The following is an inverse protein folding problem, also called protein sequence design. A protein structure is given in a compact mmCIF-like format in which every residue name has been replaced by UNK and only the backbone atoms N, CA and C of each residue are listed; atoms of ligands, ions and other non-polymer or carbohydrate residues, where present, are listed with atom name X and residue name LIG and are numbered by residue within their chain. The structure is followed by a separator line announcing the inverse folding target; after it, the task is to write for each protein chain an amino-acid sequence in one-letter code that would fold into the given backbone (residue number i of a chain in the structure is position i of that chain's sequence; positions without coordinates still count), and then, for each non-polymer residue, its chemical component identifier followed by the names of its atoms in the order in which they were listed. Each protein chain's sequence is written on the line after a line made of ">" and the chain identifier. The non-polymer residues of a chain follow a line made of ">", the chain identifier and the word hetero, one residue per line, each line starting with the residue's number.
data_IF_790618183410
#
_entry.id   IF_790618183410
#
_cell.length_a   1.000
_cell.length_b   1.000
_cell.length_c   1.000
_cell.angle_alpha   90.00
_cell.angle_beta   90.00
_cell.angle_gamma   90.00
#
_symmetry.space_group_name_H-M   'P 1'
#
loop_
_entity.id
_entity.type
_entity.pdbx_description
1 polymer ?
#
# COMPACT_ATOMS: atom_id res chain seq x y z
N UNK A 1 8.61 48.13 10.60
CA UNK A 1 9.24 46.78 10.73
C UNK A 1 8.06 45.90 10.33
N UNK A 2 7.87 45.33 8.84
CA UNK A 2 6.64 44.03 8.76
C UNK A 2 7.17 42.71 9.29
N UNK A 3 6.48 41.91 10.28
CA UNK A 3 6.93 40.65 10.22
C UNK A 3 6.88 40.00 9.20
N UNK A 4 7.22 38.97 9.19
CA UNK A 4 7.17 37.93 7.70
C UNK A 4 6.37 36.87 8.60
N UNK A 5 4.98 36.63 8.55
CA UNK A 5 4.59 35.43 9.17
C UNK A 5 4.71 34.26 8.11
N UNK A 6 6.34 33.49 8.73
CA UNK A 6 6.15 32.58 8.55
C UNK A 6 4.93 31.61 8.17
N UNK A 7 4.59 31.49 6.51
CA UNK A 7 3.40 30.29 6.93
C UNK A 7 3.70 29.01 6.69
N UNK A 8 3.56 28.64 7.64
CA UNK A 8 3.72 27.09 7.49
C UNK A 8 2.75 26.16 7.00
N UNK A 9 2.91 25.77 5.69
CA UNK A 9 2.38 25.29 4.56
C UNK A 9 2.61 23.22 4.82
N UNK A 10 1.64 23.11 5.71
CA UNK A 10 1.73 20.99 6.09
C UNK A 10 1.23 20.65 5.03
N UNK A 11 2.11 20.50 4.08
CA UNK A 11 1.65 19.68 2.71
C UNK A 11 2.27 18.12 2.80
N UNK A 12 1.02 17.06 2.97
CA UNK A 12 1.49 15.66 3.46
C UNK A 12 1.90 15.26 1.79
N UNK A 13 3.37 14.93 1.38
CA UNK A 13 3.64 14.06 0.04
C UNK A 13 3.37 12.80 0.61
N UNK A 14 2.50 12.54 -0.06
CA UNK A 14 1.71 10.76 -0.07
C UNK A 14 2.70 10.03 -1.31
N UNK A 15 2.62 9.21 -1.58
CA UNK A 15 3.63 8.73 -2.63
C UNK A 15 2.17 8.17 -3.50
N UNK A 16 1.38 8.31 -4.60
CA UNK A 16 0.62 8.04 -5.42
C UNK A 16 0.56 8.50 -7.08
N UNK A 17 0.18 6.99 -7.66
CA UNK A 17 0.18 7.77 -8.81
C UNK A 17 -1.17 6.70 -9.70
N UNK A 18 -1.67 7.36 -11.12
CA UNK A 18 -2.90 7.08 -11.20
C UNK A 18 -3.16 6.79 -13.22
N UNK A 19 -3.85 5.74 -13.34
CA UNK A 19 -5.39 5.36 -13.10
C UNK A 19 -4.97 3.63 -13.42
N UNK A 20 -6.40 2.79 -14.02
CA UNK A 20 -7.66 3.02 -14.53
C UNK A 20 -8.20 1.14 -14.48
N UNK A 21 -9.37 1.70 -14.81
CA UNK A 21 -10.66 1.29 -15.09
C UNK A 21 -10.53 -0.49 -15.50
N UNK A 22 -11.28 -1.12 -15.06
CA UNK A 22 -12.54 -1.23 -14.41
C UNK A 22 -12.51 -3.15 -14.11
N UNK A 23 -13.80 -3.68 -13.75
CA UNK A 23 -15.06 -3.49 -13.54
C UNK A 23 -15.62 -5.02 -13.32
N UNK A 24 -17.13 -4.94 -13.23
CA UNK A 24 -18.33 -5.14 -12.28
C UNK A 24 -18.62 -5.54 -11.02
N UNK A 25 -18.92 -6.22 -10.96
CA UNK A 25 -20.24 -5.45 -9.16
C UNK A 25 -20.43 -6.47 -7.91
N UNK A 26 -19.86 -5.43 -7.23
CA UNK A 26 -20.28 -5.50 -5.80
C UNK A 26 -20.26 -3.75 -4.98
N UNK A 27 -20.74 -3.27 -3.64
CA UNK A 27 -20.50 -2.84 -3.03
C UNK A 27 -19.07 -1.85 -3.63
N UNK A 28 -19.95 -0.30 -3.85
CA UNK A 28 -18.74 -0.34 -5.02
C UNK A 28 -17.19 1.11 -4.66
N UNK A 29 -16.54 0.26 -5.39
CA UNK A 29 -14.95 0.85 -5.37
C UNK A 29 -14.53 2.13 -5.62
N UNK A 30 -15.59 2.01 -6.53
CA UNK A 30 -15.79 2.78 -8.16
C UNK A 30 -16.92 3.36 -7.89
N UNK A 31 -17.88 4.40 -7.80
CA UNK A 31 -19.28 4.46 -8.16
C UNK A 31 -19.58 3.86 -8.61
N UNK A 32 -20.64 2.71 -9.23
CA UNK A 32 -21.62 2.68 -10.17
C UNK A 32 -22.13 4.01 -10.84
N UNK A 33 -22.06 4.36 -12.77
CA UNK A 33 -22.76 5.27 -12.92
C UNK A 33 -24.34 5.34 -12.61
N UNK A 34 -24.87 4.49 -12.19
CA UNK A 34 -26.07 4.22 -11.62
C UNK A 34 -26.43 4.34 -10.48
N UNK A 35 -25.29 4.40 -9.48
CA UNK A 35 -25.64 4.68 -7.95
C UNK A 35 -25.74 6.04 -7.76
N UNK A 36 -26.83 6.38 -7.41
CA UNK A 36 -27.20 8.28 -6.90
C UNK A 36 -27.52 8.17 -5.55
N UNK A 37 -26.68 9.65 -4.66
CA UNK A 37 -27.01 9.98 -3.76
C UNK A 37 -28.14 10.78 -3.61
N UNK A 38 -29.20 10.34 -2.92
CA UNK A 38 -31.15 10.59 -2.90
C UNK A 38 -30.44 12.16 -2.59
N UNK A 39 -31.95 12.86 -2.86
CA UNK A 39 -31.99 14.21 -2.55
C UNK A 39 -31.98 14.58 -0.70
N UNK A 40 -32.35 13.45 0.08
CA UNK A 40 -32.17 13.26 1.21
C UNK A 40 -30.87 13.77 1.84
N UNK A 41 -30.42 12.87 1.38
CA UNK A 41 -29.09 12.68 1.91
C UNK A 41 -27.90 13.98 1.52
N UNK A 42 -28.01 14.34 -0.08
CA UNK A 42 -27.65 15.55 -0.84
C UNK A 42 -27.92 16.55 -0.13
N UNK A 43 -29.37 16.73 0.86
CA UNK A 43 -29.21 17.62 1.73
C UNK A 43 -28.90 18.08 3.13
N UNK A 44 -28.69 16.67 3.64
CA UNK A 44 -27.72 16.74 5.00
C UNK A 44 -26.27 17.51 4.68
N UNK A 45 -25.60 16.55 3.05
CA UNK A 45 -24.36 17.11 2.98
C UNK A 45 -24.50 18.63 3.10
N UNK A 46 -25.29 19.05 2.08
CA UNK A 46 -25.42 20.45 1.75
C UNK A 46 -25.41 21.31 3.49
N UNK A 47 -26.44 21.17 4.41
CA UNK A 47 -26.75 21.28 5.48
C UNK A 47 -25.34 21.68 5.62
N UNK A 48 -24.25 20.85 5.84
CA UNK A 48 -22.95 21.18 6.90
C UNK A 48 -22.04 21.41 5.82
N UNK A 49 -22.20 21.38 4.52
CA UNK A 49 -21.32 22.08 3.61
C UNK A 49 -21.87 22.67 2.30
N UNK A 50 -21.95 24.34 2.71
CA UNK A 50 -22.66 24.63 1.92
C UNK A 50 -22.47 25.01 0.39
N UNK A 51 -20.98 24.29 0.14
CA UNK A 51 -20.73 24.79 -1.13
C UNK A 51 -21.51 23.10 -2.19
N UNK A 52 -22.29 22.35 -1.33
CA UNK A 52 -23.02 21.64 -2.32
C UNK A 52 -24.81 21.75 -2.16
N UNK A 53 -24.96 23.07 -2.09
CA UNK A 53 -26.29 23.86 -2.02
C UNK A 53 -26.95 23.13 -3.32
N UNK A 54 -26.29 24.01 -4.59
CA UNK A 54 -26.75 23.28 -5.81
C UNK A 54 -27.07 21.81 -5.79
N UNK A 55 -26.90 21.32 -5.12
CA UNK A 55 -27.42 19.86 -5.55
C UNK A 55 -28.07 19.59 -4.44
N UNK A 56 -28.56 20.15 -3.76
CA UNK A 56 -29.87 19.68 -2.43
C UNK A 56 -30.94 19.53 -3.09
N UNK A 57 -31.75 19.58 -4.28
CA UNK A 57 -33.08 19.82 -4.61
C UNK A 57 -33.13 18.48 -5.49
N UNK A 58 -32.02 17.94 -5.66
CA UNK A 58 -32.52 16.60 -6.61
C UNK A 58 -31.65 15.47 -5.92
N UNK A 59 -31.87 14.16 -6.89
CA UNK A 59 -30.47 13.17 -6.39
C UNK A 59 -29.44 13.67 -7.44
N UNK A 60 -28.34 13.35 -6.72
CA UNK A 60 -26.92 13.54 -7.40
C UNK A 60 -26.28 11.98 -7.74
N UNK A 61 -26.73 11.95 -9.40
CA UNK A 61 -25.52 10.39 -9.68
C UNK A 61 -24.52 10.54 -9.93
N UNK A 62 -23.50 9.63 -10.02
CA UNK A 62 -21.66 10.00 -9.55
C UNK A 62 -21.69 9.66 -11.39
N UNK A 63 -20.62 10.96 -11.95
CA UNK A 63 -20.53 11.20 -12.86
C UNK A 63 -18.88 10.92 -13.40
N UNK A 64 -17.87 10.55 -11.92
CA UNK A 64 -16.66 9.91 -11.89
C UNK A 64 -15.99 11.68 -11.73
N UNK A 65 -16.45 12.71 -11.75
CA UNK A 65 -16.15 14.28 -11.71
C UNK A 65 -14.91 14.22 -10.42
N UNK A 66 -14.12 15.43 -10.07
CA UNK A 66 -13.96 15.45 -9.20
C UNK A 66 -15.01 15.73 -7.58
N UNK A 67 -16.13 16.84 -7.98
CA UNK A 67 -17.22 16.59 -6.90
C UNK A 67 -17.65 15.62 -6.60
N UNK A 68 -17.97 14.27 -7.95
CA UNK A 68 -18.44 12.98 -7.41
C UNK A 68 -17.21 12.28 -6.48
N UNK A 69 -16.26 12.03 -7.00
CA UNK A 69 -15.19 11.82 -5.88
C UNK A 69 -15.34 12.13 -4.13
N UNK A 70 -15.82 13.53 -4.35
CA UNK A 70 -15.60 14.14 -3.36
C UNK A 70 -16.67 13.75 -2.21
N UNK A 71 -18.28 13.59 -2.58
CA UNK A 71 -19.37 13.40 -2.92
C UNK A 71 -19.56 11.51 -2.09
N UNK A 72 -18.75 11.12 -2.92
CA UNK A 72 -18.75 9.59 -2.54
C UNK A 72 -18.06 9.26 -1.38
N UNK A 73 -17.06 9.96 -1.14
CA UNK A 73 -15.86 10.24 0.51
C UNK A 73 -16.86 10.16 1.36
N UNK A 74 -17.43 11.34 1.45
CA UNK A 74 -18.15 11.63 2.33
C UNK A 74 -19.67 11.02 2.18
N UNK A 75 -20.10 10.62 1.62
CA UNK A 75 -20.80 9.55 1.87
C UNK A 75 -20.27 7.67 2.39
N UNK A 76 -19.42 7.76 2.19
CA UNK A 76 -18.41 6.46 2.63
C UNK A 76 -18.47 6.98 4.53
N UNK A 77 -18.08 8.23 4.48
CA UNK A 77 -17.63 8.43 6.33
C UNK A 77 -19.02 8.40 6.59
N UNK A 78 -20.08 9.08 6.17
CA UNK A 78 -21.35 8.94 6.21
C UNK A 78 -22.45 7.52 6.63
N UNK A 79 -22.06 6.43 5.80
CA UNK A 79 -22.71 5.35 5.80
C UNK A 79 -22.14 4.02 6.22
N UNK A 80 -20.55 3.92 6.52
CA UNK A 80 -20.32 2.71 7.23
C UNK A 80 -20.01 2.92 8.68
N UNK A 81 -20.99 1.74 9.09
CA UNK A 81 -21.37 1.06 9.72
C UNK A 81 -20.20 0.25 10.42
N UNK A 82 -20.00 0.74 12.09
CA UNK A 82 -19.00 -0.57 12.85
C UNK A 82 -20.08 -1.03 14.17
N UNK A 83 -19.37 -2.14 14.05
CA UNK A 83 -19.53 -3.24 14.92
C UNK A 83 -18.89 -2.69 16.28
N UNK A 84 -19.07 -2.55 18.07
CA UNK A 84 -18.88 -2.55 18.78
C UNK A 84 -16.93 -2.53 19.05
N UNK A 85 -16.57 -1.47 18.90
CA UNK A 85 -15.35 -1.36 19.18
C UNK A 85 -14.61 -1.76 20.43
N UNK A 86 -13.37 -2.43 19.94
CA UNK A 86 -12.85 -2.81 21.46
C UNK A 86 -11.13 -2.73 21.28
N UNK A 87 -10.46 -2.06 22.14
CA UNK A 87 -9.21 -1.35 21.68
C UNK A 87 -8.19 -2.90 22.16
N UNK A 88 -6.89 -2.39 21.18
CA UNK A 88 -6.14 -3.79 20.72
C UNK A 88 -5.54 -3.96 22.11
N UNK A 89 -4.60 -4.80 22.04
CA UNK A 89 -3.50 -5.31 23.70
C UNK A 89 -2.21 -4.94 23.22
N UNK A 90 -2.06 -4.60 21.63
CA UNK A 90 -0.70 -3.72 21.77
C UNK A 90 -1.18 -2.13 21.56
N UNK A 91 -0.37 -0.94 20.02
CA UNK A 91 -0.65 -0.28 19.87
C UNK A 91 -1.32 0.42 19.07
N UNK A 92 -1.79 -0.78 18.01
CA UNK A 92 -2.17 -0.67 16.73
C UNK A 92 -3.70 -0.14 16.60
N UNK A 93 -4.64 0.14 17.95
CA UNK A 93 -6.02 0.47 17.57
C UNK A 93 -6.47 0.91 19.39
N UNK A 94 -6.24 2.22 19.86
CA UNK A 94 -6.42 2.65 21.19
C UNK A 94 -8.01 2.75 21.24
N UNK A 95 -8.94 3.05 20.15
CA UNK A 95 -9.95 3.07 20.60
C UNK A 95 -11.07 4.81 20.81
N UNK A 96 -9.99 5.50 20.66
CA UNK A 96 -9.84 6.70 20.92
C UNK A 96 -10.40 7.62 20.55
N UNK A 97 -10.48 7.68 18.91
CA UNK A 97 -11.07 8.50 18.18
C UNK A 97 -12.47 8.22 17.96
N UNK A 98 -13.39 9.06 17.52
CA UNK A 98 -15.19 9.03 16.69
C UNK A 98 -15.08 7.53 16.71
N UNK A 99 -16.40 7.02 17.65
CA UNK A 99 -17.48 6.16 16.77
C UNK A 99 -18.09 6.90 15.87
N UNK A 100 -17.99 7.94 15.43
CA UNK A 100 -19.14 8.46 14.01
C UNK A 100 -17.78 8.89 13.81
N UNK A 101 -17.82 8.61 12.42
CA UNK A 101 -16.63 9.27 11.41
C UNK A 101 -17.12 11.08 10.72
N UNK A 102 -18.76 10.86 10.59
CA UNK A 102 -19.43 11.93 10.33
C UNK A 102 -19.29 12.89 10.98
N UNK A 103 -19.62 12.54 12.36
CA UNK A 103 -19.59 14.43 13.06
C UNK A 103 -18.10 14.33 13.55
N UNK A 104 -17.17 13.24 13.51
CA UNK A 104 -15.86 14.07 13.74
C UNK A 104 -15.01 15.15 12.28
N UNK A 105 -15.37 14.83 11.64
CA UNK A 105 -15.14 15.24 10.10
C UNK A 105 -15.67 16.64 10.00
N UNK A 106 -17.33 16.69 9.76
CA UNK A 106 -18.35 18.11 10.28
C UNK A 106 -18.29 18.82 11.37
N UNK A 107 -17.26 18.10 12.88
CA UNK A 107 -16.94 18.94 13.76
C UNK A 107 -15.74 19.92 13.64
N UNK A 108 -14.61 19.45 12.81
CA UNK A 108 -13.54 19.86 12.39
C UNK A 108 -13.74 20.35 10.62
N UNK A 109 -14.27 20.43 9.76
CA UNK A 109 -14.38 20.68 8.11
C UNK A 109 -15.99 21.31 7.76
N UNK A 110 -15.66 22.50 7.75
CA UNK A 110 -17.14 23.04 7.16
C UNK A 110 -17.23 23.74 5.60
N UNK A 111 -15.71 23.50 5.02
CA UNK A 111 -15.78 24.11 3.89
C UNK A 111 -14.82 22.74 3.10
N UNK A 112 -15.20 22.83 1.75
CA UNK A 112 -13.65 22.21 1.21
C UNK A 112 -14.05 22.51 -0.22
N UNK A 113 -12.34 23.09 -0.52
CA UNK A 113 -12.30 23.65 -2.29
C UNK A 113 -11.23 22.58 -2.85
N UNK A 114 -11.22 22.39 -3.98
CA UNK A 114 -11.10 21.78 -4.65
C UNK A 114 -9.97 22.48 -5.67
N UNK A 115 -8.46 22.42 -5.14
CA UNK A 115 -7.28 23.10 -5.56
C UNK A 115 -6.50 22.46 -6.89
N UNK A 116 -6.86 23.16 -7.65
CA UNK A 116 -6.20 22.61 -9.02
C UNK A 116 -4.48 22.85 -9.53
N UNK A 117 -4.10 23.51 -8.43
CA UNK A 117 -2.81 23.27 -8.93
C UNK A 117 -2.23 23.10 -7.22
N UNK A 118 -2.02 21.76 -6.86
CA UNK A 118 -1.43 21.22 -5.74
C UNK A 118 0.09 21.18 -5.88
N UNK A 119 0.71 21.45 -5.07
CA UNK A 119 2.35 20.86 -4.74
C UNK A 119 2.37 19.55 -5.22
N UNK A 120 3.69 19.30 -5.60
CA UNK A 120 3.60 17.53 -5.99
C UNK A 120 3.47 16.27 -4.93
N UNK A 121 2.53 15.69 -5.07
CA UNK A 121 2.42 14.46 -4.20
C UNK A 121 1.54 14.90 -2.70
N UNK A 122 0.92 15.69 -3.20
CA UNK A 122 0.04 16.69 -2.18
C UNK A 122 -1.19 15.98 -2.82
N UNK A 123 -1.76 15.48 -1.97
CA UNK A 123 -3.18 14.62 -2.36
C UNK A 123 -4.40 15.93 -1.11
N UNK A 124 -4.41 16.07 -0.25
CA UNK A 124 -5.17 17.15 0.65
C UNK A 124 -3.94 18.01 1.15
N UNK A 125 -4.69 18.94 2.18
CA UNK A 125 -4.26 19.87 2.81
C UNK A 125 -4.97 20.63 3.84
N UNK A 126 -4.80 21.46 5.12
CA UNK A 126 -5.78 22.32 5.69
C UNK A 126 -4.41 23.73 6.53
N UNK A 127 -5.01 24.73 6.33
CA UNK A 127 -4.19 25.53 6.86
C UNK A 127 -4.85 26.00 8.57
N UNK A 128 -3.60 25.81 9.48
CA UNK A 128 -4.11 26.08 11.06
C UNK A 128 -4.30 27.03 11.32
N UNK A 129 -4.02 28.50 10.63
CA UNK A 129 -4.97 29.39 10.60
C UNK A 129 -5.94 29.94 9.04
N UNK A 130 -6.36 28.67 8.78
CA UNK A 130 -7.40 29.31 7.91
C UNK A 130 -8.78 28.73 8.23
N UNK A 131 -8.72 28.69 9.26
CA UNK A 131 -10.62 28.69 9.61
C UNK A 131 -10.66 26.67 9.72
N UNK A 132 -11.56 26.30 9.51
CA UNK A 132 -12.24 24.99 9.13
C UNK A 132 -12.20 24.33 7.30
N UNK A 133 -11.29 24.91 6.52
CA UNK A 133 -11.35 24.69 5.21
C UNK A 133 -10.15 23.73 4.82
N UNK A 134 -11.03 22.65 4.19
CA UNK A 134 -9.90 21.66 3.46
C UNK A 134 -9.83 21.81 2.43
N UNK A 135 -8.53 21.71 1.72
CA UNK A 135 -8.18 22.19 0.26
C UNK A 135 -7.16 20.37 -0.44
N UNK A 136 -8.75 20.28 -0.85
CA UNK A 136 -8.62 19.03 -1.73
C UNK A 136 -8.13 18.60 -2.85
N UNK A 137 -7.11 18.25 -3.82
CA UNK A 137 -6.37 18.25 -4.69
C UNK A 137 -6.52 17.28 -5.96
N UNK A 138 -7.25 17.61 -7.27
CA UNK A 138 -7.30 16.59 -7.83
C UNK A 138 -6.64 15.07 -7.75
N UNK A 139 -5.73 14.55 -7.26
CA UNK A 139 -4.74 13.48 -7.72
C UNK A 139 -5.79 13.09 -6.50
N UNK A 140 -6.27 13.02 -5.37
CA UNK A 140 -7.18 12.69 -4.87
C UNK A 140 -8.49 12.01 -5.59
N UNK A 141 -9.35 12.93 -6.19
CA UNK A 141 -10.24 13.18 -6.51
C UNK A 141 -10.46 12.52 -7.98
N UNK A 142 -9.63 11.10 -7.78
CA UNK A 142 -9.64 9.99 -8.97
C UNK A 142 -10.19 8.80 -8.94
N UNK A 143 -10.89 7.57 -9.13
CA UNK A 143 -11.25 6.71 -9.57
C UNK A 143 -10.10 5.29 -8.21
N UNK A 144 -8.68 6.03 -8.80
CA UNK A 144 -7.68 4.92 -8.28
C UNK A 144 -7.13 5.53 -6.96
N UNK A 145 -7.80 6.59 -6.28
CA UNK A 145 -7.85 6.51 -4.74
C UNK A 145 -9.24 6.13 -4.26
N UNK A 146 -9.34 5.20 -3.32
CA UNK A 146 -10.21 4.41 -3.32
C UNK A 146 -11.31 5.44 -2.45
N UNK A 147 -12.74 5.90 -2.41
CA UNK A 147 -13.86 6.76 -1.63
C UNK A 147 -12.84 6.01 0.34
N UNK A 148 -12.72 4.89 0.16
CA UNK A 148 -11.92 4.36 1.68
C UNK A 148 -10.59 4.75 1.91
N UNK A 149 -9.88 5.22 0.72
CA UNK A 149 -8.50 6.16 1.09
C UNK A 149 -8.77 7.62 1.36
N UNK A 150 -9.51 8.59 0.17
CA UNK A 150 -9.92 9.49 0.54
C UNK A 150 -10.73 9.92 2.26
N UNK A 151 -11.44 8.97 2.33
CA UNK A 151 -12.03 9.47 3.91
C UNK A 151 -10.86 9.17 4.98
N UNK A 152 -9.87 7.98 4.97
CA UNK A 152 -8.80 8.11 5.45
C UNK A 152 -7.85 9.18 5.66
N UNK A 153 -7.61 9.93 4.41
CA UNK A 153 -7.17 11.59 4.00
C UNK A 153 -7.87 12.51 4.86
N UNK A 154 -9.04 12.30 4.61
CA UNK A 154 -10.06 13.74 4.83
C UNK A 154 -9.95 13.61 6.83
N UNK A 155 -10.16 12.53 7.21
CA UNK A 155 -10.16 12.02 8.97
C UNK A 155 -8.77 12.51 9.61
N UNK A 156 -7.68 12.33 8.86
CA UNK A 156 -6.24 13.26 8.64
C UNK A 156 -6.05 14.45 8.91
N UNK A 157 -6.78 15.32 7.38
CA UNK A 157 -6.71 16.59 7.74
C UNK A 157 -7.25 17.19 8.15
N UNK A 158 -8.83 16.89 9.40
CA UNK A 158 -9.70 17.38 10.18
C UNK A 158 -8.84 17.49 11.72
N UNK A 159 -7.72 16.16 11.51
CA UNK A 159 -7.10 16.57 12.64
C UNK A 159 -5.89 17.69 12.68
N UNK A 160 -5.46 17.84 11.57
CA UNK A 160 -4.51 18.83 11.95
C UNK A 160 -5.21 20.16 12.37
N UNK A 161 -6.88 20.48 12.06
CA UNK A 161 -7.70 21.30 12.60
C UNK A 161 -7.25 21.29 14.25
N UNK A 162 -7.01 20.44 14.98
CA UNK A 162 -6.93 20.28 16.43
C UNK A 162 -5.38 20.79 16.79
N UNK A 163 -4.53 21.32 15.55
CA UNK A 163 -3.26 21.83 16.28
C UNK A 163 -2.00 20.47 16.43
N UNK A 164 -2.47 19.06 15.40
CA UNK A 164 -0.92 18.01 15.50
C UNK A 164 -0.27 18.21 14.69
N UNK A 165 0.50 19.37 13.98
CA UNK A 165 1.39 19.74 12.99
C UNK A 165 2.02 18.38 12.86
N UNK A 166 2.51 17.53 11.94
CA UNK A 166 3.57 16.60 11.17
C UNK A 166 4.89 17.04 11.87
N UNK A 167 5.74 16.45 11.78
CA UNK A 167 7.61 16.49 12.15
C UNK A 167 7.79 16.08 11.11
N UNK A 168 9.49 16.51 10.42
CA UNK A 168 10.08 15.32 9.67
C UNK A 168 10.60 14.16 10.09
N UNK A 169 10.75 12.93 9.51
CA UNK A 169 11.15 12.07 10.11
C UNK A 169 12.74 11.71 10.21
N UNK A 170 13.21 11.73 11.10
CA UNK A 170 14.46 11.15 11.15
C UNK A 170 15.36 9.99 11.03
N UNK A 171 14.09 8.80 10.52
CA UNK A 171 14.61 7.34 10.48
C UNK A 171 13.69 6.25 9.78
N UNK A 172 13.81 5.28 9.66
CA UNK A 172 12.65 4.46 8.89
C UNK A 172 12.06 4.87 7.72
N UNK A 173 11.29 4.35 6.53
CA UNK A 173 11.00 4.23 5.51
C UNK A 173 10.86 5.93 4.56
N UNK A 174 10.32 6.22 6.23
CA UNK A 174 9.66 8.01 5.30
C UNK A 174 11.50 8.66 6.11
N UNK A 175 12.55 8.54 6.15
CA UNK A 175 13.90 9.08 6.90
C UNK A 175 13.90 10.41 4.94
N UNK A 176 13.91 11.75 6.25
CA UNK A 176 14.02 12.93 5.55
C UNK A 176 12.87 13.67 4.69
N UNK A 177 11.75 13.13 4.52
CA UNK A 177 10.53 13.84 4.08
C UNK A 177 10.01 14.41 5.51
N UNK A 178 10.08 16.09 5.11
CA UNK A 178 9.10 16.89 6.09
C UNK A 178 7.59 16.82 5.78
N UNK A 179 7.11 16.88 6.69
CA UNK A 179 5.71 16.82 7.68
C UNK A 179 5.21 15.17 6.76
N UNK A 180 5.90 14.42 6.88
CA UNK A 180 5.80 13.08 7.08
C UNK A 180 5.74 11.59 7.96
N UNK A 181 5.79 12.13 9.27
CA UNK A 181 5.90 11.45 10.74
C UNK A 181 4.90 12.20 11.75
N UNK A 182 4.36 11.43 12.31
CA UNK A 182 4.22 11.83 14.05
C UNK A 182 5.27 11.65 15.25
N UNK A 183 5.28 11.96 16.40
CA UNK A 183 5.78 11.77 17.61
C UNK A 183 5.99 10.15 18.20
N UNK A 184 4.68 9.96 18.57
CA UNK A 184 4.44 8.74 19.30
C UNK A 184 2.84 8.78 18.43
N UNK A 185 2.44 7.28 18.52
CA UNK A 185 0.96 7.03 18.28
C UNK A 185 0.05 7.42 19.38
N UNK A 186 0.92 7.54 20.64
CA UNK A 186 -0.31 7.53 21.99
C UNK A 186 -0.82 9.42 22.10
N UNK A 187 -0.20 9.82 21.44
CA UNK A 187 -0.40 11.37 21.09
C UNK A 187 -1.48 11.51 20.74
N UNK A 188 -1.78 10.71 19.60
CA UNK A 188 -3.31 11.24 18.66
C UNK A 188 -3.15 11.98 17.43
N UNK A 189 -1.91 11.92 17.43
CA UNK A 189 -1.86 12.91 15.70
C UNK A 189 -2.27 12.57 14.46
N UNK A 190 -2.35 13.27 13.78
CA UNK A 190 -3.04 12.88 12.38
C UNK A 190 -2.60 11.67 12.11
N UNK A 191 -1.70 11.25 11.53
CA UNK A 191 -0.98 9.98 11.41
C UNK A 191 -2.27 8.94 12.46
N UNK A 192 -1.93 8.96 13.26
CA UNK A 192 -2.60 8.15 14.58
C UNK A 192 -4.13 8.17 14.10
N UNK A 193 -4.83 9.05 13.27
CA UNK A 193 -6.07 9.32 13.34
C UNK A 193 -6.14 7.77 12.16
N UNK A 194 -5.30 8.16 11.17
CA UNK A 194 -4.91 7.19 9.77
C UNK A 194 -5.16 6.09 9.84
N UNK A 195 -3.80 5.36 11.16
CA UNK A 195 -3.56 4.29 11.32
C UNK A 195 -5.01 3.36 11.88
N UNK A 196 -5.45 4.21 13.29
CA UNK A 196 -7.12 3.62 13.43
C UNK A 196 -8.22 4.10 12.80
N UNK A 197 -8.00 4.78 11.59
CA UNK A 197 -9.40 4.79 10.67
C UNK A 197 -9.25 3.41 9.32
N UNK A 198 -7.67 3.22 9.22
CA UNK A 198 -8.16 1.64 8.73
C UNK A 198 -8.23 0.90 9.01
N UNK A 199 -7.92 0.39 10.41
CA UNK A 199 -7.47 -0.49 11.67
C UNK A 199 -9.34 -0.60 11.93
N UNK A 200 -9.95 0.67 12.23
CA UNK A 200 -11.53 0.12 12.46
C UNK A 200 -12.05 -0.58 10.77
N UNK A 201 -12.03 -0.12 10.15
CA UNK A 201 -12.21 -0.42 8.88
C UNK A 201 -12.30 -1.78 8.50
N UNK A 202 -10.45 -2.32 9.08
CA UNK A 202 -10.23 -3.95 8.80
C UNK A 202 -10.55 -4.55 9.66
N UNK A 203 -11.12 -4.21 11.04
CA UNK A 203 -11.72 -4.98 11.89
C UNK A 203 -13.84 -4.49 11.95
N UNK A 204 -13.42 -3.76 12.36
CA UNK A 204 -15.14 -3.63 12.95
C UNK A 204 -16.13 -3.20 11.88
N UNK A 205 -15.77 -2.67 10.88
CA UNK A 205 -16.98 -2.21 9.77
C UNK A 205 -17.94 -3.13 9.12
N UNK A 206 -19.18 -3.10 9.47
CA UNK A 206 -20.50 -3.77 8.94
C UNK A 206 -20.25 -4.51 7.39
N UNK A 207 -20.43 -3.09 6.70
CA UNK A 207 -21.27 -3.10 5.49
C UNK A 207 -19.77 -2.56 4.46
N UNK A 208 -18.33 -3.26 4.46
CA UNK A 208 -17.15 -2.84 3.60
C UNK A 208 -16.56 -4.34 2.96
N UNK A 209 -16.58 -4.58 1.61
CA UNK A 209 -16.10 -6.06 1.43
C UNK A 209 -14.85 -6.21 1.77
N UNK A 210 -14.52 -7.50 1.56
CA UNK A 210 -13.64 -8.33 2.39
C UNK A 210 -12.18 -7.79 1.78
N UNK A 211 -12.14 -7.92 0.88
CA UNK A 211 -11.02 -7.47 0.27
C UNK A 211 -10.57 -5.54 0.39
N UNK A 212 -11.16 -5.16 0.60
CA UNK A 212 -11.26 -3.47 1.18
C UNK A 212 -10.95 -3.37 2.51
N UNK A 213 -11.70 -4.60 3.66
CA UNK A 213 -10.91 -4.59 4.92
C UNK A 213 -9.71 -5.45 4.94
N UNK A 214 -9.24 -6.18 4.11
CA UNK A 214 -8.04 -6.98 3.98
C UNK A 214 -6.77 -5.48 3.64
N UNK A 215 -7.35 -4.82 2.31
CA UNK A 215 -6.36 -3.82 2.08
C UNK A 215 -6.30 -2.57 3.60
N UNK A 216 -7.57 -2.38 4.09
CA UNK A 216 -7.42 -1.61 5.13
C UNK A 216 -6.34 -2.39 6.31
N UNK A 217 -6.41 -3.64 6.92
CA UNK A 217 -5.97 -4.31 7.63
C UNK A 217 -4.57 -3.82 7.02
N UNK A 218 -3.84 -4.34 6.01
CA UNK A 218 -2.46 -3.75 5.57
C UNK A 218 -1.91 -2.33 5.51
N UNK A 219 -2.87 -1.34 4.85
CA UNK A 219 -2.74 -0.15 5.08
C UNK A 219 -2.11 0.63 6.38
N UNK A 220 -3.24 0.29 7.52
CA UNK A 220 -3.08 0.84 9.22
C UNK A 220 -1.69 0.05 9.88
N UNK A 221 -1.36 -1.06 9.19
CA UNK A 221 0.46 -1.57 9.99
C UNK A 221 1.17 -0.71 8.58
N UNK A 222 0.94 -0.14 7.55
CA UNK A 222 2.09 0.57 6.96
C UNK A 222 1.77 1.80 7.60
N UNK A 223 1.06 2.48 8.00
CA UNK A 223 1.02 3.67 8.32
C UNK A 223 1.63 4.01 9.91
N UNK A 224 0.96 2.74 10.62
CA UNK A 224 2.16 2.44 11.91
C UNK A 224 3.52 1.86 11.63
N UNK A 225 3.68 1.26 10.96
CA UNK A 225 5.64 1.18 10.93
C UNK A 225 6.48 2.43 10.02
N UNK A 226 5.99 2.93 9.40
CA UNK A 226 6.30 4.34 8.82
C UNK A 226 6.16 5.52 8.80
N UNK A 227 5.02 5.98 9.95
CA UNK A 227 4.61 7.38 10.07
C UNK A 227 5.02 7.53 11.12
N UNK A 228 5.83 6.87 12.60
CA UNK A 228 6.08 7.57 13.51
C UNK A 228 7.69 7.49 14.04
N UNK A 229 7.92 8.76 14.26
CA UNK A 229 9.35 8.94 15.35
C UNK A 229 9.59 7.84 16.50
N UNK A 230 8.57 7.08 16.58
CA UNK A 230 8.34 5.79 17.82
C UNK A 230 8.16 4.30 17.45
N UNK A 231 8.58 3.81 17.03
CA UNK A 231 8.14 2.29 16.78
C UNK A 231 6.84 1.91 17.11
N UNK A 232 5.73 1.61 16.75
CA UNK A 232 4.51 1.29 17.36
C UNK A 232 4.62 -0.30 17.36
N UNK A 233 4.46 -0.66 18.40
CA UNK A 233 4.09 -2.09 19.44
C UNK A 233 3.04 -2.63 18.84
N UNK A 234 3.11 -3.60 17.66
CA UNK A 234 2.24 -4.51 17.08
C UNK A 234 2.29 -5.86 17.11
N UNK A 235 1.66 -6.61 17.92
CA UNK A 235 1.93 -8.10 17.82
C UNK A 235 1.70 -8.75 16.64
N UNK A 236 2.37 -9.37 16.06
CA UNK A 236 2.69 -10.17 14.78
C UNK A 236 3.24 -11.55 14.91
N UNK A 237 2.74 -12.65 13.91
CA UNK A 237 3.53 -13.87 13.88
C UNK A 237 3.50 -13.66 12.22
N UNK A 238 4.77 -13.95 12.52
CA UNK A 238 5.67 -14.18 10.87
C UNK A 238 4.94 -15.54 10.03
N UNK A 239 4.48 -15.52 9.21
CA UNK A 239 4.71 -16.89 8.26
C UNK A 239 5.12 -16.56 6.84
N UNK A 240 5.44 -17.86 6.17
CA UNK A 240 5.61 -17.95 4.83
C UNK A 240 4.41 -17.95 4.02
N UNK A 241 3.42 -17.44 3.22
CA UNK A 241 2.91 -17.68 2.46
C UNK A 241 3.38 -18.41 1.09
N UNK A 242 2.82 -19.24 0.41
CA UNK A 242 3.09 -20.46 -0.18
C UNK A 242 2.02 -20.40 -1.18
N UNK A 243 2.37 -20.24 -2.82
CA UNK A 243 1.69 -20.15 -3.99
C UNK A 243 1.91 -21.85 -4.79
N UNK A 244 0.90 -22.65 -4.93
CA UNK A 244 1.18 -23.65 -5.80
C UNK A 244 0.50 -23.44 -7.36
N UNK A 245 1.29 -24.73 -7.94
CA UNK A 245 0.64 -24.91 -9.53
C UNK A 245 -0.60 -24.70 -9.60
N UNK A 246 -1.64 -25.62 -8.79
CA UNK A 246 -2.73 -25.47 -8.56
C UNK A 246 -3.82 -24.28 -8.33
N UNK A 247 -2.94 -23.02 -7.89
CA UNK A 247 -3.77 -21.97 -7.43
C UNK A 247 -4.04 -21.83 -6.21
N UNK A 248 -3.38 -22.60 -5.20
CA UNK A 248 -3.58 -23.00 -3.88
C UNK A 248 -2.88 -21.43 -2.82
N UNK A 249 -3.13 -20.97 -2.63
CA UNK A 249 -2.63 -20.33 -0.80
C UNK A 249 -2.42 -21.14 0.37
N UNK A 250 -1.18 -21.23 0.56
CA UNK A 250 -1.00 -22.37 1.69
C UNK A 250 -0.48 -20.91 2.10
N UNK A 251 -0.27 -21.23 3.90
CA UNK A 251 0.35 -20.33 4.98
C UNK A 251 1.35 -21.41 5.86
N UNK A 252 2.52 -21.37 5.88
CA UNK A 252 3.64 -22.08 6.57
C UNK A 252 3.89 -21.24 7.60
N UNK A 253 4.05 -21.98 8.76
CA UNK A 253 5.08 -21.84 10.01
C UNK A 253 6.53 -21.69 9.57
N UNK A 254 7.17 -20.45 10.14
CA UNK A 254 8.74 -20.74 9.51
C UNK A 254 9.51 -20.70 10.22
N UNK A 255 9.36 -21.94 11.44
CA UNK A 255 9.44 -22.73 12.48
C UNK A 255 9.58 -23.88 12.69
N UNK A 256 8.23 -24.10 12.39
CA UNK A 256 7.69 -25.79 12.43
C UNK A 256 7.50 -26.71 10.99
N UNK A 257 7.77 -25.92 10.43
CA UNK A 257 7.10 -25.95 8.68
C UNK A 257 5.91 -26.56 8.66
N UNK A 258 4.95 -26.76 9.49
CA UNK A 258 3.55 -26.94 9.56
C UNK A 258 2.72 -25.67 8.63
N UNK A 259 2.47 -26.75 7.84
CA UNK A 259 1.57 -25.64 6.08
C UNK A 259 -0.06 -26.08 6.36
N UNK A 260 -1.11 -25.02 6.35
CA UNK A 260 -2.23 -25.18 5.49
C UNK A 260 -2.96 -24.34 4.63
N UNK A 261 -4.23 -24.88 3.69
CA UNK A 261 -4.45 -24.31 2.37
C UNK A 261 -5.29 -22.76 3.40
N UNK A 262 -5.17 -21.58 2.72
CA UNK A 262 -5.61 -20.77 3.33
C UNK A 262 -6.56 -19.76 2.24
N UNK A 263 -6.32 -20.40 0.90
CA UNK A 263 -7.04 -19.82 -0.02
C UNK A 263 -6.52 -19.81 -1.11
N UNK A 264 -7.00 -19.33 -2.35
CA UNK A 264 -7.15 -19.60 -3.44
C UNK A 264 -6.45 -18.51 -4.54
N UNK A 265 -5.57 -18.40 -5.30
CA UNK A 265 -5.28 -17.76 -6.48
C UNK A 265 -6.44 -17.17 -7.64
N UNK A 266 -6.25 -16.40 -8.25
CA UNK A 266 -6.91 -16.28 -9.65
C UNK A 266 -6.24 -16.66 -10.41
N UNK A 267 -5.07 -16.58 -10.52
CA UNK A 267 -3.70 -16.51 -12.13
C UNK A 267 -2.32 -16.67 -11.28
N UNK A 268 -1.80 -17.86 -12.05
CA UNK A 268 -0.33 -18.09 -11.63
C UNK A 268 0.64 -16.72 -11.83
N UNK A 269 1.82 -16.55 -11.27
CA UNK A 269 2.42 -15.20 -11.07
C UNK A 269 3.15 -14.90 -10.01
N UNK A 270 3.79 -14.17 -10.57
CA UNK A 270 4.81 -13.12 -9.51
C UNK A 270 4.32 -12.73 -8.47
N UNK A 271 4.31 -12.57 -7.17
CA UNK A 271 3.93 -11.88 -5.92
C UNK A 271 4.90 -10.69 -5.60
N UNK A 272 4.90 -9.12 -5.74
CA UNK A 272 5.75 -8.37 -5.44
C UNK A 272 5.26 -7.69 -4.12
N UNK A 273 5.90 -7.75 -3.11
CA UNK A 273 5.34 -6.84 -2.02
C UNK A 273 5.82 -5.34 -2.23
N UNK A 274 5.08 -4.24 -1.35
CA UNK A 274 4.82 -3.23 -1.01
C UNK A 274 4.24 -3.40 0.62
N UNK A 275 5.14 -3.41 1.39
CA UNK A 275 5.14 -3.10 2.60
C UNK A 275 3.98 -4.39 3.19
N UNK A 276 2.99 -4.32 3.38
CA UNK A 276 2.33 -5.54 4.11
C UNK A 276 1.25 -5.76 2.50
N UNK A 277 1.27 -4.99 1.67
CA UNK A 277 0.41 -5.04 0.39
C UNK A 277 1.20 -6.27 -0.57
N UNK A 278 0.41 -7.34 -1.18
CA UNK A 278 0.93 -7.80 -1.82
C UNK A 278 0.16 -7.72 -3.33
N UNK A 279 1.20 -8.10 -4.23
CA UNK A 279 0.97 -7.86 -5.81
C UNK A 279 1.09 -8.40 -6.34
N UNK A 280 0.24 -9.17 -7.14
CA UNK A 280 0.19 -10.28 -8.56
C UNK A 280 0.54 -9.69 -9.43
N UNK A 281 1.70 -10.21 -10.22
CA UNK A 281 2.27 -9.79 -11.47
C UNK A 281 2.50 -11.22 -12.37
N UNK A 282 0.72 -11.13 -13.43
CA UNK A 282 0.34 -12.91 -13.74
C UNK A 282 1.14 -12.98 -15.09
N UNK A 283 1.53 -14.31 -14.91
CA UNK A 283 1.91 -15.49 -15.46
C UNK A 283 1.59 -15.02 -17.12
N UNK A 284 0.09 -14.86 -17.50
CA UNK A 284 -0.95 -14.95 -18.76
C UNK A 284 -0.75 -12.87 -18.83
N UNK A 285 0.09 -12.74 -19.77
CA UNK A 285 0.51 -11.33 -20.03
C UNK A 285 -0.62 -10.44 -20.69
N UNK A 286 -1.78 -11.17 -21.15
CA UNK A 286 -2.90 -10.47 -21.42
C UNK A 286 -3.52 -10.39 -19.40
N UNK A 287 -3.47 -10.45 -18.75
CA UNK A 287 -3.91 -10.03 -17.50
C UNK A 287 -3.16 -8.79 -17.07
N UNK A 288 -3.86 -8.50 -15.97
CA UNK A 288 -3.69 -7.01 -15.04
C UNK A 288 -3.00 -7.41 -13.58
N UNK A 289 -1.71 -6.87 -13.47
CA UNK A 289 -1.08 -6.88 -12.24
C UNK A 289 -2.12 -6.11 -11.17
N UNK A 290 -2.47 -6.55 -9.93
CA UNK A 290 -3.58 -6.44 -9.57
C UNK A 290 -3.19 -6.76 -7.59
N UNK A 291 -3.36 -6.50 -6.47
CA UNK A 291 -3.46 -6.67 -5.13
C UNK A 291 -4.56 -8.10 -5.36
N UNK A 292 -3.35 -8.67 -4.32
CA UNK A 292 -3.68 -10.19 -3.75
C UNK A 292 -3.70 -10.67 -2.46
N UNK A 293 -4.76 -11.24 -2.18
CA UNK A 293 -5.09 -11.25 -0.76
C UNK A 293 -4.98 -13.05 -0.48
N UNK A 294 -5.02 -13.42 0.34
CA UNK A 294 -4.73 -14.45 0.66
C UNK A 294 -5.42 -15.56 0.92
N UNK A 295 -7.01 -15.08 1.62
CA UNK A 295 -8.08 -15.53 2.35
C UNK A 295 -9.12 -15.55 1.47
N UNK A 296 -9.35 -15.86 0.32
CA UNK A 296 -10.26 -15.58 -0.67
C UNK A 296 -11.34 -14.37 -0.35
N UNK A 297 -10.54 -13.14 -0.35
CA UNK A 297 -11.51 -12.25 -0.03
C UNK A 297 -12.06 -11.43 -0.84
N UNK A 298 -12.42 -11.79 -2.20
CA UNK A 298 -12.15 -10.94 -3.24
C UNK A 298 -11.45 -9.74 -3.86
N UNK A 299 -11.56 -8.92 -4.50
CA UNK A 299 -10.51 -7.72 -5.61
C UNK A 299 -11.16 -6.52 -4.97
N UNK A 300 -9.93 -5.21 -5.02
CA UNK A 300 -10.31 -4.05 -5.18
C UNK A 300 -10.13 -3.33 -6.41
N UNK A 301 -11.08 -2.70 -7.23
CA UNK A 301 -10.49 -1.86 -8.20
C UNK A 301 -9.91 -0.94 -8.25
N UNK A 302 -8.45 -1.02 -7.95
CA UNK A 302 -7.22 -0.05 -7.85
C UNK A 302 -6.17 -0.37 -8.09
N UNK A 303 -5.51 0.39 -8.50
CA UNK A 303 -4.05 0.13 -8.99
C UNK A 303 -2.90 -0.05 -7.80
N UNK A 304 -2.47 -1.17 -7.97
CA UNK A 304 -1.50 -0.76 -6.53
C UNK A 304 0.03 -0.28 -6.32
N UNK A 305 0.32 0.54 -7.83
CA UNK A 305 1.35 1.70 -7.27
C UNK A 305 1.54 2.14 -9.05
N UNK A 306 2.40 3.31 -9.07
CA UNK A 306 2.91 3.86 -10.58
C UNK A 306 3.27 2.55 -11.31
N UNK A 307 4.21 2.04 -10.79
CA UNK A 307 5.00 0.58 -11.42
C UNK A 307 4.33 -0.16 -12.26
N UNK A 308 2.90 -0.71 -11.81
CA UNK A 308 1.46 -1.55 -11.61
C UNK A 308 1.22 -0.84 -12.82
N UNK A 309 0.70 0.25 -12.71
CA UNK A 309 -0.34 1.21 -13.42
C UNK A 309 0.24 1.35 -15.14
N UNK A 310 1.98 1.41 -15.33
CA UNK A 310 3.09 1.75 -16.05
C UNK A 310 3.21 -0.16 -17.24
N UNK A 311 2.81 -0.66 -16.15
CA UNK A 311 2.81 -2.53 -16.06
C UNK A 311 1.39 -2.63 -16.85
N UNK A 312 0.14 -2.11 -16.24
CA UNK A 312 -1.16 -2.39 -17.12
C UNK A 312 -1.36 -2.00 -18.13
N UNK A 313 -0.77 -0.46 -18.39
CA UNK A 313 -0.64 0.01 -19.83
C UNK A 313 0.08 -0.59 -20.99
N UNK A 314 1.03 -1.66 -20.46
CA UNK A 314 1.86 -2.34 -21.21
C UNK A 314 0.94 -3.36 -22.14
N UNK A 315 1.76 -3.79 -23.88
CA UNK A 315 1.07 -4.77 -24.21
C UNK A 315 1.66 -5.76 -23.76
N UNK A 316 0.94 -7.14 -24.07
CA UNK A 316 1.51 -8.75 -23.37
C UNK A 316 3.15 -8.71 -23.69
N UNK A 317 3.46 -8.03 -25.27
CA UNK A 317 4.89 -8.60 -25.41
C UNK A 317 5.58 -7.46 -25.15
N UNK A 318 5.42 -6.68 -24.62
CA UNK A 318 5.78 -5.43 -23.31
C UNK A 318 6.18 -5.81 -22.34
N UNK A 319 4.93 -6.81 -21.43
CA UNK A 319 4.85 -7.15 -20.11
C UNK A 319 5.73 -8.31 -20.37
N UNK A 320 6.05 -9.38 -21.39
CA UNK A 320 7.04 -10.47 -21.34
C UNK A 320 8.70 -9.72 -21.22
N UNK A 321 8.92 -8.47 -21.28
CA UNK A 321 10.47 -8.17 -20.92
C UNK A 321 10.30 -7.67 -19.58
N UNK A 322 9.70 -7.80 -19.08
CA UNK A 322 10.04 -7.04 -17.42
C UNK A 322 10.06 -8.85 -16.46
N UNK A 323 11.73 -8.75 -15.65
CA UNK A 323 11.68 -9.97 -15.12
C UNK A 323 11.79 -9.94 -13.91
N UNK A 324 11.63 -9.07 -13.38
CA UNK A 324 10.95 -8.49 -11.80
C UNK A 324 10.98 -7.26 -11.42
N UNK A 325 10.37 -6.92 -10.60
CA UNK A 325 10.60 -5.50 -9.73
C UNK A 325 10.51 -5.22 -8.04
N UNK A 326 11.07 -4.67 -7.63
CA UNK A 326 11.37 -4.32 -6.09
C UNK A 326 10.43 -2.68 -6.14
N UNK A 327 9.53 -2.35 -4.83
CA UNK A 327 8.95 -1.69 -4.42
C UNK A 327 9.67 -1.54 -3.46
N UNK A 328 10.67 -0.46 -2.94
CA UNK A 328 11.07 -0.05 -1.66
C UNK A 328 10.51 1.09 -0.86
N UNK A 329 11.21 1.94 0.02
CA UNK A 329 10.50 2.82 0.60
C UNK A 329 9.76 4.29 -0.27
N UNK A 330 11.15 4.83 -0.70
CA UNK A 330 11.13 6.50 -1.57
C UNK A 330 12.25 5.80 -2.74
N UNK A 331 11.78 4.90 -3.13
CA UNK A 331 12.73 4.45 -3.92
C UNK A 331 11.85 2.93 -5.18
N UNK A 332 12.42 2.60 -6.48
CA UNK A 332 11.85 1.17 -7.03
C UNK A 332 12.81 0.94 -8.00
N UNK A 333 12.90 -0.27 -8.50
CA UNK A 333 13.76 -0.95 -9.49
C UNK A 333 13.25 -1.50 -10.01
N UNK A 334 13.33 -1.65 -11.44
CA UNK A 334 12.19 -2.83 -12.27
C UNK A 334 12.86 -3.31 -13.48
N UNK A 335 13.40 -4.41 -13.45
CA UNK A 335 14.16 -5.14 -14.42
C UNK A 335 13.84 -5.93 -15.20
N UNK A 336 14.09 -5.36 -16.57
CA UNK A 336 14.03 -5.87 -17.73
C UNK A 336 14.87 -6.81 -18.45
N UNK A 337 14.66 -7.50 -19.16
CA UNK A 337 15.58 -8.68 -19.97
C UNK A 337 17.32 -7.74 -20.31
N UNK A 338 17.24 -6.65 -20.56
CA UNK A 338 18.37 -5.60 -20.89
C UNK A 338 18.91 -4.46 -20.68
N UNK A 339 17.90 -4.17 -19.47
CA UNK A 339 18.53 -3.15 -18.25
C UNK A 339 17.03 -3.40 -17.18
N UNK A 340 17.85 -2.38 -16.04
CA UNK A 340 17.63 -2.17 -14.65
C UNK A 340 16.82 -0.54 -14.59
N UNK A 341 15.64 -0.31 -14.67
CA UNK A 341 14.69 0.98 -14.64
C UNK A 341 14.91 1.38 -13.31
N UNK A 342 15.47 2.36 -12.60
CA UNK A 342 15.60 2.62 -10.93
C UNK A 342 14.61 4.25 -10.91
N UNK A 343 13.85 4.70 -9.63
CA UNK A 343 13.41 5.70 -9.46
C UNK A 343 14.18 6.05 -7.83
N UNK A 344 15.16 6.62 -7.92
CA UNK A 344 15.59 6.68 -7.05
C UNK A 344 15.58 8.19 -6.00
N UNK A 345 14.81 8.94 -6.57
CA UNK A 345 14.33 10.16 -5.54
C UNK A 345 12.48 10.19 -5.42
N UNK A 346 11.98 10.35 -4.30
CA UNK A 346 10.59 10.59 -4.17
C UNK A 346 10.11 11.87 -4.28
N UNK A 347 10.89 13.08 -4.38
CA UNK A 347 11.06 13.87 -4.90
C UNK A 347 10.81 14.42 -6.32
N UNK A 348 11.12 13.60 -7.06
CA UNK A 348 11.57 13.48 -8.71
C UNK A 348 10.93 13.14 -9.72
N UNK A 349 10.39 13.05 -10.45
CA UNK A 349 10.57 12.07 -11.25
C UNK A 349 11.56 11.38 -12.35
N UNK A 350 12.61 11.43 -12.23
CA UNK A 350 13.76 10.81 -12.95
C UNK A 350 13.73 9.85 -12.83
N UNK A 351 13.87 8.83 -13.63
CA UNK A 351 13.69 7.50 -14.51
C UNK A 351 15.36 7.49 -14.27
N UNK A 352 16.13 6.50 -13.92
CA UNK A 352 17.76 6.19 -14.40
C UNK A 352 17.44 4.41 -14.96
N UNK A 353 17.82 4.59 -15.90
CA UNK A 353 18.07 3.31 -16.43
C UNK A 353 19.52 2.90 -16.39
N UNK A 354 20.03 1.76 -16.10
CA UNK A 354 20.95 1.43 -16.20
C UNK A 354 21.30 0.00 -17.45
N UNK A 355 22.13 -0.42 -18.57
CA UNK A 355 22.39 -1.26 -19.20
C UNK A 355 22.70 -2.77 -18.31
N UNK A 356 21.95 -3.50 -18.70
CA UNK A 356 23.02 -5.43 -18.24
C UNK A 356 23.92 -5.52 -18.97
N UNK A 357 24.98 -5.84 -18.52
CA UNK A 357 26.67 -6.11 -18.97
C UNK A 357 26.15 -6.85 -20.12
N UNK A 358 27.08 -7.11 -20.98
CA UNK A 358 27.20 -7.92 -22.22
C UNK A 358 27.21 -9.63 -21.74
N UNK A 359 25.94 -10.33 -21.86
CA UNK A 359 25.89 -11.47 -21.84
C UNK A 359 26.04 -11.79 -20.56
N UNK A 360 24.95 -10.56 -19.59
CA UNK A 360 24.64 -11.22 -18.79
C UNK A 360 22.84 -11.11 -18.71
N UNK A 361 22.22 -11.92 -18.07
CA UNK A 361 20.36 -12.22 -18.45
C UNK A 361 20.16 -12.06 -17.06
N UNK A 362 19.27 -11.44 -16.39
CA UNK A 362 18.52 -11.21 -15.35
C UNK A 362 17.60 -12.57 -15.03
N UNK A 363 17.70 -13.35 -13.90
CA UNK A 363 16.79 -13.97 -13.72
C UNK A 363 15.41 -13.71 -12.87
N UNK A 364 15.86 -12.78 -11.50
CA UNK A 364 14.86 -12.90 -10.55
C UNK A 364 15.46 -12.08 -9.09
N UNK A 365 14.19 -11.19 -8.68
CA UNK A 365 15.16 -10.18 -7.47
C UNK A 365 14.63 -11.45 -6.40
N UNK A 366 15.80 -11.01 -5.66
CA UNK A 366 16.21 -12.29 -4.32
C UNK A 366 16.04 -11.35 -2.88
N UNK A 367 15.74 -11.69 -1.65
CA UNK A 367 15.42 -11.22 -0.28
C UNK A 367 16.40 -11.82 0.66
N UNK A 368 17.71 -11.98 0.75
CA UNK A 368 18.71 -12.82 1.48
C UNK A 368 18.55 -12.29 3.25
N UNK A 369 18.68 -10.95 2.34
CA UNK A 369 18.20 -10.48 4.09
C UNK A 369 17.40 -10.01 5.11
N UNK A 370 16.01 -10.28 3.90
CA UNK A 370 14.49 -10.31 4.36
C UNK A 370 14.33 -8.94 2.91
N UNK A 371 12.96 -8.92 3.06
CA UNK A 371 12.46 -7.29 2.07
C UNK A 371 12.44 -6.59 3.24
N UNK A 372 12.88 -5.67 2.94
CA UNK A 372 12.90 -3.74 3.88
C UNK A 372 12.59 -2.99 2.90
N UNK A 373 12.12 -2.58 3.38
CA UNK A 373 11.73 -0.71 2.64
C UNK A 373 12.57 0.15 2.60
N UNK A 374 13.43 -0.25 4.02
CA UNK A 374 14.46 1.38 4.39
C UNK A 374 15.41 0.76 4.01
N UNK A 375 15.88 -0.47 3.49
CA UNK A 375 17.28 -0.72 2.47
C UNK A 375 16.79 0.00 1.16
N UNK A 376 18.21 0.89 0.36
CA UNK A 376 17.72 0.97 -0.96
C UNK A 376 19.21 0.12 -1.60
N UNK A 377 18.74 -0.86 -1.51
CA UNK A 377 19.52 -2.07 -2.15
C UNK A 377 18.62 -3.37 -1.85
N UNK A 378 18.62 -4.06 -2.99
CA UNK A 378 17.85 -5.47 -3.51
C UNK A 378 19.02 -6.07 -4.17
N UNK A 379 18.84 -7.80 -4.27
CA UNK A 379 19.99 -8.42 -5.11
C UNK A 379 19.12 -8.79 -6.55
N UNK A 380 19.64 -8.46 -7.55
CA UNK A 380 19.72 -10.08 -8.29
C UNK A 380 20.53 -11.00 -9.01
N UNK A 381 19.85 -12.29 -8.87
CA UNK A 381 20.86 -13.43 -10.02
C UNK A 381 19.90 -13.12 -11.04
N UNK A 382 21.46 -13.39 -11.44
CA UNK A 382 21.42 -13.31 -13.13
C UNK A 382 21.22 -15.28 -13.72
N UNK A 383 20.93 -15.60 -14.77
CA UNK A 383 20.77 -17.37 -15.51
C UNK A 383 21.99 -18.19 -15.50
N UNK A 384 23.23 -17.32 -15.09
CA UNK A 384 24.92 -17.32 -14.61
C UNK A 384 25.26 -18.11 -13.44
N UNK A 385 23.99 -17.76 -12.45
CA UNK A 385 24.17 -18.03 -10.38
C UNK A 385 24.65 -16.81 -10.44
N UNK A 386 25.63 -16.13 -11.03
CA UNK A 386 25.72 -14.49 -10.53
C UNK A 386 25.08 -13.64 -9.98
N UNK A 387 25.28 -13.01 -8.71
CA UNK A 387 24.43 -12.25 -7.79
C UNK A 387 24.69 -10.55 -7.92
N UNK A 388 24.32 -9.89 -8.08
CA UNK A 388 24.55 -8.42 -8.12
C UNK A 388 23.75 -7.48 -7.59
N UNK A 389 24.45 -6.42 -6.57
CA UNK A 389 23.47 -5.29 -5.82
C UNK A 389 23.07 -4.28 -6.55
N UNK A 390 21.39 -4.17 -6.60
CA UNK A 390 21.01 -3.38 -7.40
C UNK A 390 20.04 -2.35 -6.35
N UNK A 391 20.75 -0.84 -6.32
CA UNK A 391 20.44 -0.03 -5.06
C UNK A 391 20.03 1.78 -5.83
N UNK A 392 19.88 2.42 -4.94
CA UNK A 392 20.27 3.70 -5.16
C UNK A 392 20.68 4.52 -3.65
N UNK A 393 22.05 4.85 -4.27
CA UNK A 393 23.01 5.05 -3.34
C UNK A 393 23.03 6.23 -3.74
N UNK A 394 22.66 7.57 -2.69
CA UNK A 394 22.69 8.94 -2.37
C UNK A 394 21.90 9.36 -3.42
N UNK A 395 20.68 8.57 -3.79
CA UNK A 395 19.77 8.97 -4.73
C UNK A 395 19.81 8.83 -6.22
N UNK A 396 21.28 8.04 -6.32
CA UNK A 396 21.55 7.83 -7.68
C UNK A 396 21.53 6.08 -8.20
N UNK A 397 21.03 5.59 -9.25
CA UNK A 397 21.13 4.13 -9.52
C UNK A 397 22.16 3.46 -9.76
N UNK A 398 22.41 2.78 -8.63
CA UNK A 398 23.88 1.39 -8.79
C UNK A 398 23.78 0.05 -8.80
N UNK A 399 24.69 -0.20 -9.70
CA UNK A 399 24.79 -2.31 -10.05
C UNK A 399 25.78 -2.09 -10.12
N UNK A 400 26.25 -3.12 -8.90
CA UNK A 400 27.61 -4.07 -8.28
C UNK A 400 27.59 -5.34 -8.54
N UNK A 401 28.71 -6.63 -8.79
CA UNK A 401 28.63 -7.36 -8.38
C UNK A 401 28.31 -7.50 -7.08
N UNK A 402 27.24 -8.54 -6.20
CA UNK A 402 26.97 -8.69 -4.79
C UNK A 402 28.36 -9.56 -4.50
N UNK A 403 28.26 -9.18 -2.81
CA UNK A 403 29.37 -10.14 -2.16
C UNK A 403 28.83 -10.93 -1.76
N UNK A 404 27.13 -11.02 -1.57
CA UNK A 404 26.55 -12.78 -1.49
C UNK A 404 26.95 -13.98 -2.26
N UNK A 405 26.94 -14.89 -1.46
CA UNK A 405 27.22 -16.36 -1.77
C UNK A 405 26.04 -17.45 -1.81
N UNK A 406 25.41 -18.23 -2.81
CA UNK A 406 24.80 -19.29 -2.66
C UNK A 406 25.22 -21.03 -3.06
N UNK A 407 25.05 -21.76 -2.38
CA UNK A 407 25.45 -22.99 -2.65
C UNK A 407 24.54 -23.84 -4.21
N UNK A 408 23.37 -22.19 -4.42
CA UNK A 408 22.33 -23.24 -5.89
C UNK A 408 21.46 -21.61 -6.19
N UNK A 409 20.68 -22.23 -7.34
CA UNK A 409 20.54 -21.05 -8.10
C UNK A 409 19.23 -21.09 -7.73
N UNK A 410 18.83 -19.92 -7.23
CA UNK A 410 17.13 -19.75 -6.73
C UNK A 410 16.65 -18.94 -7.75
N UNK A 411 15.11 -19.05 -7.83
CA UNK A 411 14.06 -18.48 -8.16
C UNK A 411 13.43 -17.21 -7.11
N UNK A 412 13.56 -17.69 -6.45
CA UNK A 412 13.02 -16.91 -5.16
C UNK A 412 14.24 -17.02 -3.45
N UNK A 413 14.88 -16.06 -3.11
CA UNK A 413 14.90 -15.79 -1.58
C UNK A 413 14.12 -15.02 -0.48
N UNK A 414 13.58 -15.58 0.52
CA UNK A 414 13.00 -14.87 1.36
C UNK A 414 13.23 -14.82 2.46
N UNK A 415 12.98 -14.06 3.80
CA UNK A 415 13.17 -14.40 5.36
C UNK A 415 11.77 -14.14 5.66
N UNK A 416 11.36 -15.02 6.44
CA UNK A 416 10.27 -14.88 7.14
C UNK A 416 10.33 -15.31 9.00
N UNK A 417 10.27 -14.38 9.48
CA UNK A 417 11.01 -13.84 10.99
C UNK A 417 12.66 -13.90 10.56
N UNK A 418 12.93 -14.71 11.67
CA UNK A 418 13.93 -15.60 11.28
C UNK A 418 15.04 -16.53 10.59
N UNK A 419 14.02 -17.05 9.67
CA UNK A 419 14.56 -18.00 8.62
C UNK A 419 14.39 -17.59 7.46
N UNK A 420 15.24 -17.98 6.46
CA UNK A 420 16.13 -17.44 5.39
C UNK A 420 15.43 -18.87 4.15
N UNK A 421 14.39 -19.08 3.45
CA UNK A 421 13.81 -19.86 2.57
C UNK A 421 14.38 -19.63 1.08
N UNK A 422 14.39 -20.25 0.40
CA UNK A 422 15.17 -20.33 -0.91
C UNK A 422 14.10 -21.76 -1.91
N UNK A 423 13.26 -20.41 -2.97
CA UNK A 423 12.49 -21.09 -3.79
C UNK A 423 12.98 -21.89 -5.12
N UNK A 424 13.77 -23.23 -5.62
CA UNK A 424 13.73 -23.12 -6.96
C UNK A 424 13.23 -23.37 -8.06
N UNK A 425 13.73 -23.19 -9.03
CA UNK A 425 12.89 -22.97 -10.58
C UNK A 425 12.13 -24.71 -10.89
N UNK A 426 12.34 -25.24 -10.32
CA UNK A 426 11.64 -26.85 -9.97
C UNK A 426 10.70 -26.67 -9.09
N UNK A 427 10.29 -25.70 -7.98
CA UNK A 427 9.14 -26.09 -7.24
C UNK A 427 9.66 -26.65 -5.55
N UNK A 428 10.29 -26.99 -5.74
CA UNK A 428 11.30 -27.50 -4.31
C UNK A 428 11.64 -26.40 -2.90
N UNK A 429 11.61 -26.15 -1.97
CA UNK A 429 11.35 -25.73 -1.02
C UNK A 429 13.18 -25.74 -0.06
N UNK A 430 13.56 -24.92 0.03
CA UNK A 430 15.13 -24.91 1.32
C UNK A 430 14.77 -24.15 2.22
N UNK A 431 15.49 -24.70 3.31
CA UNK A 431 15.92 -23.54 4.49
C UNK A 431 17.26 -22.67 4.09
N UNK A 432 17.92 -21.96 3.71
CA UNK A 432 18.88 -21.42 3.67
C UNK A 432 19.98 -21.04 5.11
N UNK A 433 20.69 -22.00 5.34
CA UNK A 433 21.83 -21.11 6.72
C UNK A 433 23.08 -20.89 6.28
N UNK A 434 23.30 -19.83 6.68
CA UNK A 434 24.70 -19.35 6.44
C UNK A 434 25.40 -19.57 4.95
N UNK A 435 24.21 -19.48 3.59
CA UNK A 435 24.22 -20.10 2.22
C UNK A 435 24.34 -22.00 1.89
N UNK A 436 24.58 -22.50 2.85
CA UNK A 436 23.94 -24.19 2.58
C UNK A 436 23.06 -24.42 2.78
N UNK A 437 21.75 -24.89 2.11
CA UNK A 437 20.48 -24.77 1.88
C UNK A 437 19.97 -26.40 1.99
N UNK A 438 19.23 -26.91 2.71
CA UNK A 438 19.10 -27.78 3.39
C UNK A 438 17.20 -28.06 3.35
N UNK A 439 16.40 -29.12 2.40
CA UNK A 439 15.18 -29.10 1.86
C UNK A 439 14.18 -29.07 2.80
N UNK A 440 13.10 -29.00 2.94
CA UNK A 440 12.30 -28.55 4.03
C UNK A 440 11.16 -30.18 3.64
N UNK A 441 11.26 -30.39 2.64
CA UNK A 441 9.97 -31.55 2.62
C UNK A 441 9.34 -31.73 2.17
N UNK A 442 8.14 -30.62 2.02
CA UNK A 442 6.67 -30.52 2.13
C UNK A 442 6.30 -31.58 0.68
N UNK A 443 4.66 -32.15 1.36
CA UNK A 443 4.18 -32.72 0.32
C UNK A 443 3.67 -32.23 -0.76
N UNK A 444 4.38 -30.92 -0.32
CA UNK A 444 3.28 -29.76 -2.34
C UNK A 444 4.90 -29.73 -2.80
N UNK A 445 6.22 -29.78 -2.14
CA UNK A 445 7.72 -29.82 -3.10
C UNK A 445 7.17 -29.94 -4.33
N UNK A 446 8.09 -29.32 -5.65
CA UNK A 446 7.69 -29.82 -7.01
C UNK A 446 6.30 -29.26 -7.56
N UNK A 447 5.43 -28.59 -6.37
CA UNK A 447 4.29 -27.54 -6.69
C UNK A 447 4.63 -26.30 -6.91
N UNK A 448 5.41 -25.77 -5.79
CA UNK A 448 5.49 -24.25 -5.64
C UNK A 448 5.83 -23.47 -6.84
N UNK A 449 5.19 -22.67 -7.01
CA UNK A 449 5.00 -21.52 -8.23
C UNK A 449 6.02 -19.85 -7.50
N UNK A 450 5.36 -19.58 -6.59
CA UNK A 450 6.02 -18.41 -5.93
C UNK A 450 5.95 -18.81 -3.90
N UNK A 451 6.95 -18.34 -3.38
CA UNK A 451 7.06 -17.54 -2.27
C UNK A 451 7.25 -16.54 -1.50
N UNK A 452 6.29 -15.85 -0.40
CA UNK A 452 5.94 -13.94 0.08
C UNK A 452 6.15 -14.49 1.43
N UNK A 453 6.88 -13.86 2.24
CA UNK A 453 6.72 -13.62 3.57
C UNK A 453 5.10 -12.60 3.74
N UNK A 454 4.63 -13.37 4.74
CA UNK A 454 3.12 -12.60 5.26
C UNK A 454 3.27 -12.42 6.83
N UNK A 455 2.68 -11.85 7.62
CA UNK A 455 2.21 -11.17 8.63
C UNK A 455 0.87 -11.62 9.18
N UNK A 456 0.47 -11.88 10.46
CA UNK A 456 -0.50 -12.26 10.65
C UNK A 456 -0.68 -11.66 12.06
N UNK A 457 -1.81 -10.92 12.54
CA UNK A 457 -1.95 -9.60 13.28
C UNK A 457 -2.58 -10.13 14.27
N UNK A 458 -2.28 -10.29 16.11
CA UNK A 458 -3.41 -10.87 16.99
C UNK A 458 -4.82 -9.56 17.00
N UNK A 459 -4.35 -8.41 16.74
CA UNK A 459 -5.55 -7.56 16.87
C UNK A 459 -6.72 -7.93 15.81
N UNK A 460 -6.35 -8.18 14.59
CA UNK A 460 -7.61 -9.15 13.94
C UNK A 460 -7.99 -10.26 13.74
N UNK A 461 -6.90 -11.36 14.02
CA UNK A 461 -7.27 -12.65 14.46
C UNK A 461 -7.79 -12.90 15.67
N UNK A 462 -8.31 -12.15 16.47
CA UNK A 462 -8.84 -12.24 17.67
C UNK A 462 -10.11 -11.54 17.86
N UNK A 463 -11.31 -12.44 17.42
CA UNK A 463 -12.71 -11.57 18.14
C UNK A 463 -12.82 -10.38 19.33
#
# INVERSE_FOLDING_TARGET
>A
MKALSTVLLIAISVAIFSTAQADLITIPTTPATDACVSKAEMQVIAKSFSQFSQYANADYCYDNSQISNLISSIMFMRKTSFAPMIPSKDELFTGRFASSWWDYFIGRIDTIEIVQSCPKGVIAYVYSFGGKTMYACPAALTEQFSSLDRASVFMHEARHIDGFPHITCSKGVRKGLQGACDQVIADGGSYAVTVETYAQLGKFATDVHPALKAYAKASAVIYADEAFETPIRINRTENLLILTSALEFHLMNPQTAEYHKVGNAKAAGHIVRRSQHMIMIPDDKNLKAEYVFSVNQGDISQSPSEAMSEYNAQTPTQKENLVDMHIGGQWNVRVYKNLARFVCDPTSATVTDIQMPTGKVPASLVYPAGYDRVNYTVQLTMQSGEIYDLGCVNRKASFAPSATKLDRMYKRIQKAGNVMFGMMADGHLYRIDNGISSPIGLPIDGSIIEIVPQQSFDFYETN
#
